data_IF_187769222239
#
_entry.id   IF_187769222239
#
_cell.length_a   1.000
_cell.length_b   1.000
_cell.length_c   1.000
_cell.angle_alpha   90.00
_cell.angle_beta   90.00
_cell.angle_gamma   90.00
#
_symmetry.space_group_name_H-M   'P 1'
#
loop_
_entity.id
_entity.type
_entity.pdbx_description
1 polymer ?
#
# COMPACT_ATOMS: atom_id res chain seq x y z
N UNK A 1 -9.19 7.63 -3.24
CA UNK A 1 -8.44 6.64 -2.78
C UNK A 1 -9.41 5.54 -2.42
N UNK A 2 -8.76 4.50 -3.41
CA UNK A 2 -9.68 2.61 -3.81
C UNK A 2 -9.66 2.69 -1.99
N UNK A 3 -11.19 2.20 -1.32
CA UNK A 3 -10.86 1.47 0.08
C UNK A 3 -9.93 -0.14 -0.25
N UNK A 4 -9.86 -0.61 -0.76
CA UNK A 4 -9.31 -1.82 -0.44
C UNK A 4 -7.45 -1.48 -0.96
N UNK A 5 -7.24 -0.43 -1.07
CA UNK A 5 -5.32 -0.20 -0.95
C UNK A 5 -5.49 -0.52 0.72
N UNK A 6 -6.03 0.52 1.78
CA UNK A 6 -5.88 0.49 2.66
C UNK A 6 -5.94 -0.72 3.31
N UNK A 7 -7.45 -1.39 3.62
CA UNK A 7 -7.51 -2.71 3.81
C UNK A 7 -6.65 -3.77 3.46
N UNK A 8 -5.88 -3.82 2.72
CA UNK A 8 -5.15 -4.68 1.72
C UNK A 8 -3.41 -4.10 2.32
N UNK A 9 -2.83 -3.33 2.35
CA UNK A 9 -1.57 -2.60 3.64
C UNK A 9 -1.74 -3.45 4.44
N UNK A 10 -2.69 -2.99 5.71
CA UNK A 10 -3.03 -3.39 6.84
C UNK A 10 -2.63 -5.06 6.85
N UNK A 11 -3.67 -5.62 6.29
CA UNK A 11 -3.48 -6.99 5.94
C UNK A 11 -2.02 -7.75 5.65
N UNK A 12 -1.42 -6.60 4.74
CA UNK A 12 0.06 -7.15 4.15
C UNK A 12 1.03 -6.88 5.80
N UNK A 13 0.94 -5.23 6.27
CA UNK A 13 1.70 -5.15 7.30
C UNK A 13 1.46 -6.02 8.13
N UNK A 14 0.42 -6.67 8.91
CA UNK A 14 0.31 -7.47 10.11
C UNK A 14 0.72 -9.13 9.67
N UNK A 15 1.14 -9.36 7.90
CA UNK A 15 1.20 -10.78 7.59
C UNK A 15 3.14 -10.91 7.71
N UNK A 16 3.86 -9.53 6.41
CA UNK A 16 4.53 -10.07 6.29
C UNK A 16 5.65 -8.88 6.77
N UNK A 17 5.26 -7.62 7.09
CA UNK A 17 5.83 -6.66 7.93
C UNK A 17 6.92 -5.66 6.89
N UNK A 18 5.95 -4.89 6.11
CA UNK A 18 6.75 -3.48 5.37
C UNK A 18 6.44 -3.59 3.90
N UNK A 19 6.91 -3.30 3.02
CA UNK A 19 6.13 -2.59 1.91
C UNK A 19 5.93 -3.91 0.83
N UNK A 20 4.81 -3.99 0.22
CA UNK A 20 4.98 -5.09 -1.06
C UNK A 20 5.79 -5.16 -1.69
N UNK A 21 5.86 -6.19 -2.23
CA UNK A 21 6.43 -5.91 -3.77
C UNK A 21 5.97 -5.27 -5.08
N UNK A 22 6.33 -4.30 -5.72
CA UNK A 22 5.54 -4.13 -7.20
C UNK A 22 4.53 -5.19 -7.93
N UNK A 23 5.30 -6.09 -8.12
CA UNK A 23 4.24 -7.23 -8.49
C UNK A 23 3.28 -8.38 -7.51
N UNK A 24 3.49 -8.31 -6.50
CA UNK A 24 2.35 -8.49 -5.39
C UNK A 24 1.00 -8.68 -6.00
N UNK A 25 0.25 -9.81 -5.53
CA UNK A 25 -1.20 -10.05 -5.52
C UNK A 25 -1.52 -10.70 -4.68
N UNK A 26 -2.42 -10.43 -4.22
CA UNK A 26 -3.36 -11.61 -3.16
C UNK A 26 -3.64 -12.39 -3.92
N UNK A 27 -3.54 -13.74 -3.98
CA UNK A 27 -3.83 -15.18 -3.90
C UNK A 27 -4.91 -15.44 -3.57
N UNK A 28 -5.90 -15.44 -4.61
CA UNK A 28 -6.88 -16.38 -4.26
C UNK A 28 -7.09 -17.89 -3.60
N UNK A 29 -7.77 -17.73 -2.41
CA UNK A 29 -7.70 -18.86 -1.52
C UNK A 29 -7.10 -18.95 -0.56
N UNK A 30 -6.11 -17.77 -0.28
CA UNK A 30 -5.43 -17.38 0.93
C UNK A 30 -6.40 -16.96 1.98
N UNK A 31 -6.55 -18.09 3.31
CA UNK A 31 -7.62 -17.47 4.15
C UNK A 31 -6.86 -16.78 4.90
N UNK A 32 -5.85 -15.76 5.30
CA UNK A 32 -5.25 -14.69 5.69
C UNK A 32 -6.14 -13.40 5.12
N UNK A 33 -6.42 -13.41 3.97
CA UNK A 33 -6.82 -12.62 3.10
C UNK A 33 -8.49 -12.35 3.20
N UNK A 34 -9.00 -11.55 3.44
CA UNK A 34 -10.37 -11.53 3.20
C UNK A 34 -10.67 -11.75 1.69
N UNK A 35 -11.80 -12.33 1.12
CA UNK A 35 -12.03 -12.96 -0.30
C UNK A 35 -12.41 -11.56 -0.85
N UNK A 36 -12.96 -10.79 -0.76
CA UNK A 36 -12.90 -9.10 -1.46
C UNK A 36 -11.47 -8.77 -1.74
N UNK A 37 -10.33 -8.74 -1.09
CA UNK A 37 -8.69 -8.91 -1.22
C UNK A 37 -8.50 -9.88 -2.85
N UNK A 38 -8.89 -10.63 -2.77
CA UNK A 38 -8.04 -11.73 -3.77
C UNK A 38 -7.89 -11.59 -4.87
N UNK A 39 -7.00 -11.80 -5.53
CA UNK A 39 -6.62 -11.38 -6.72
C UNK A 39 -6.41 -9.23 -6.74
N UNK A 40 -6.05 -8.77 -5.50
CA UNK A 40 -5.83 -7.67 -5.59
C UNK A 40 -4.56 -7.15 -6.03
N UNK A 41 -4.49 -6.47 -6.64
CA UNK A 41 -3.02 -6.24 -7.27
C UNK A 41 -2.31 -4.97 -6.78
N UNK A 42 -2.55 -5.27 -5.64
CA UNK A 42 -1.57 -4.82 -4.16
C UNK A 42 -0.27 -3.84 -4.28
N UNK A 43 0.63 -4.61 -4.71
CA UNK A 43 1.63 -3.87 -5.26
C UNK A 43 1.85 -2.58 -6.62
N UNK A 44 0.90 -3.22 -7.17
CA UNK A 44 0.62 -1.98 -8.21
C UNK A 44 0.26 -0.49 -8.19
N UNK A 45 -0.32 -1.18 -6.66
CA UNK A 45 -1.34 -0.08 -5.99
C UNK A 45 -0.63 0.65 -5.46
N UNK A 46 0.16 0.54 -4.83
CA UNK A 46 1.17 0.53 -4.35
C UNK A 46 1.78 1.65 -4.65
N UNK A 47 2.86 1.01 -6.02
CA UNK A 47 3.69 1.48 -6.86
C UNK A 47 2.50 2.91 -7.17
N UNK A 48 1.24 2.87 -7.96
CA UNK A 48 1.13 3.90 -8.54
C UNK A 48 0.74 5.40 -7.31
N UNK A 49 0.21 5.03 -6.16
CA UNK A 49 0.47 5.70 -5.08
C UNK A 49 1.69 6.65 -4.86
N UNK A 50 2.71 6.06 -4.73
CA UNK A 50 4.21 6.45 -4.58
C UNK A 50 4.35 7.43 -5.60
N UNK A 51 4.04 6.96 -6.97
CA UNK A 51 4.42 7.50 -8.20
C UNK A 51 3.62 8.81 -7.92
N UNK A 52 1.94 8.78 -8.02
CA UNK A 52 1.31 10.18 -8.04
C UNK A 52 1.78 11.01 -6.75
N UNK A 53 1.97 10.43 -5.54
CA UNK A 53 2.71 11.74 -4.19
C UNK A 53 4.14 12.29 -4.47
N UNK A 54 4.67 11.56 -5.45
CA UNK A 54 6.12 12.01 -6.10
C UNK A 54 5.91 12.98 -6.75
N UNK A 55 5.23 13.02 -7.78
CA UNK A 55 5.00 13.54 -9.00
C UNK A 55 4.02 14.33 -9.62
N UNK A 56 2.91 14.00 -9.31
CA UNK A 56 1.90 14.89 -9.32
C UNK A 56 1.18 15.51 -8.12
N UNK A 57 1.97 15.92 -7.56
CA UNK A 57 1.38 16.54 -6.08
C UNK A 57 0.26 16.60 -5.66
N UNK A 58 -0.18 14.89 -5.67
CA UNK A 58 -1.61 14.72 -5.21
C UNK A 58 -1.24 14.58 -3.40
N UNK A 59 -2.34 15.48 -3.09
CA UNK A 59 -2.52 15.90 -1.73
C UNK A 59 -3.30 14.81 -1.28
N UNK A 60 -3.06 13.89 0.00
CA UNK A 60 -3.37 13.19 0.88
C UNK A 60 -4.62 13.69 1.99
N UNK A 61 -5.61 13.42 2.31
CA UNK A 61 -6.46 13.80 3.53
C UNK A 61 -5.29 13.45 4.41
N UNK A 62 -4.88 14.95 5.88
CA UNK A 62 -4.03 14.16 6.98
C UNK A 62 -4.78 12.95 7.11
N UNK A 63 -5.75 12.91 7.38
CA UNK A 63 -6.04 11.12 8.11
C UNK A 63 -5.43 9.87 6.68
N UNK A 64 -5.23 10.21 5.39
CA UNK A 64 -5.35 9.12 4.60
C UNK A 64 -3.07 9.18 5.06
N UNK A 65 -2.71 10.52 5.40
CA UNK A 65 -1.53 10.34 5.27
C UNK A 65 -0.84 10.12 6.69
N UNK A 66 -1.43 10.08 7.54
CA UNK A 66 -1.51 9.46 9.19
C UNK A 66 -1.48 8.12 9.23
N UNK A 67 -2.25 6.96 8.52
CA UNK A 67 -2.87 6.55 8.40
C UNK A 67 -1.24 5.60 7.12
N UNK A 68 -1.08 6.10 6.25
CA UNK A 68 0.18 5.37 5.33
C UNK A 68 1.45 5.81 6.56
N UNK A 69 1.55 6.76 6.81
CA UNK A 69 2.51 7.12 7.51
C UNK A 69 3.01 5.54 8.66
N UNK A 70 1.60 5.35 9.71
CA UNK A 70 1.52 4.27 10.25
C UNK A 70 1.73 3.05 9.47
N UNK A 71 1.43 2.73 8.55
CA UNK A 71 1.99 1.51 7.95
C UNK A 71 3.22 1.81 7.42
N UNK A 72 4.41 2.89 7.02
CA UNK A 72 5.28 2.60 6.67
C UNK A 72 5.30 3.28 5.21
N UNK A 73 4.65 3.68 4.56
CA UNK A 73 4.06 3.99 3.37
C UNK A 73 4.34 5.68 2.89
N UNK A 74 5.35 6.67 4.20
CA UNK A 74 5.41 7.86 3.81
C UNK A 74 5.96 8.27 2.63
N UNK A 75 6.21 9.94 2.41
CA UNK A 75 6.74 10.48 1.47
C UNK A 75 8.33 10.50 1.91
N UNK A 76 8.27 10.19 2.70
CA UNK A 76 10.15 10.60 3.13
C UNK A 76 10.49 9.00 3.13
N UNK A 77 10.63 7.92 3.43
CA UNK A 77 10.96 6.53 3.38
C UNK A 77 11.37 6.03 2.04
N UNK A 78 11.99 7.20 1.01
CA UNK A 78 12.51 6.84 0.27
C UNK A 78 14.07 7.64 -0.17
N UNK A 79 14.14 8.36 0.76
CA UNK A 79 15.94 8.82 0.79
C UNK A 79 16.75 8.43 1.48
N UNK A 80 16.64 7.03 1.68
CA UNK A 80 17.78 6.12 1.51
C UNK A 80 18.17 5.35 -0.16
N UNK A 81 18.17 5.62 -1.06
CA UNK A 81 19.27 5.07 -2.16
C UNK A 81 19.71 6.03 -2.54
N UNK A 82 21.04 6.62 -1.77
CA UNK A 82 21.99 7.79 -2.92
C UNK A 82 22.97 6.26 -2.84
#
# INVERSE_FOLDING_TARGET
MPKNLLAALRVYKELEGGAPSTKFVVSSGDNRWPQELWGYLLGKQVNRLRFNLRHKGYKLSPETEDMLSELGFDKRSVSQIS
#
